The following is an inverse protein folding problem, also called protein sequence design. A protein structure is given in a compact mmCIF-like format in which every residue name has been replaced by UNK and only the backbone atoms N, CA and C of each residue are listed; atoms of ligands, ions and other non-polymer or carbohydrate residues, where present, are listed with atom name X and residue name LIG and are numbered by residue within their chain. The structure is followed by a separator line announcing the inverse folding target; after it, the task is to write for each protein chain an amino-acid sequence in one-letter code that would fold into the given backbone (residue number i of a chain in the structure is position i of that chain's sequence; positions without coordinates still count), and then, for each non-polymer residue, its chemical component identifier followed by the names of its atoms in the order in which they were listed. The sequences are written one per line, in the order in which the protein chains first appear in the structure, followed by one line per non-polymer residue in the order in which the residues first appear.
data_IF_319784003894
#
_entry.id   IF_319784003894
#
_cell.length_a   1.000
_cell.length_b   1.000
_cell.length_c   1.000
_cell.angle_alpha   90.00
_cell.angle_beta   90.00
_cell.angle_gamma   90.00
#
_symmetry.space_group_name_H-M   'P 1'
#
loop_
_entity.id
_entity.type
_entity.pdbx_description
1 polymer ?
#
# COMPACT_ATOMS: atom_id res chain seq x y z
N UNK A 1 11.72 2.53 -11.43
CA UNK A 1 11.86 3.06 -10.18
C UNK A 1 11.67 2.81 -9.30
N UNK A 2 9.87 2.90 -9.41
CA UNK A 2 8.96 2.39 -7.80
C UNK A 2 9.29 1.05 -7.01
N UNK A 3 9.54 0.05 -7.64
CA UNK A 3 9.85 -1.02 -7.31
C UNK A 3 11.72 -0.84 -6.62
N UNK A 4 12.10 -0.53 -7.45
CA UNK A 4 13.73 -0.41 -6.79
C UNK A 4 13.89 0.68 -5.57
N UNK A 5 13.11 1.95 -5.33
CA UNK A 5 12.87 2.23 -3.97
C UNK A 5 11.92 1.40 -3.03
N UNK A 6 11.33 0.97 -3.24
CA UNK A 6 10.75 -0.39 -2.29
C UNK A 6 11.55 -1.22 -1.48
N UNK A 7 12.51 -1.75 -2.86
CA UNK A 7 13.20 -2.69 -2.46
C UNK A 7 14.06 -2.59 -1.62
N UNK A 8 14.78 -1.31 -2.19
CA UNK A 8 16.04 -0.57 -1.15
C UNK A 8 15.18 -0.19 0.27
N UNK A 9 13.95 0.50 0.60
CA UNK A 9 13.41 0.83 1.92
C UNK A 9 13.34 -0.62 2.52
N UNK A 10 13.07 -1.62 1.94
CA UNK A 10 12.71 -3.07 2.45
C UNK A 10 14.09 -3.76 2.80
N UNK A 11 14.76 -3.78 1.68
CA UNK A 11 16.15 -4.20 2.25
C UNK A 11 17.85 -3.76 3.68
N UNK A 12 17.09 -1.96 3.70
CA UNK A 12 17.93 -1.54 4.55
C UNK A 12 16.85 -1.79 6.25
N UNK A 13 15.83 -2.06 5.55
CA UNK A 13 14.61 -2.28 7.16
C UNK A 13 15.22 -3.86 7.70
N UNK A 14 15.31 -4.52 6.89
CA UNK A 14 15.40 -5.76 7.22
C UNK A 14 16.99 -6.46 7.44
N UNK A 15 18.10 -5.80 7.59
CA UNK A 15 19.10 -5.46 7.92
C UNK A 15 19.44 -5.04 9.37
N UNK A 16 18.25 -3.81 9.39
CA UNK A 16 18.95 -3.01 10.39
C UNK A 16 17.85 -2.79 11.58
N UNK A 17 16.47 -3.46 11.30
CA UNK A 17 15.39 -3.49 12.72
C UNK A 17 15.21 -5.26 12.93
N UNK A 18 14.79 -4.70 14.16
CA UNK A 18 14.21 -6.47 14.27
C UNK A 18 12.98 -6.81 13.66
N UNK A 19 13.32 -8.36 13.49
CA UNK A 19 11.96 -8.92 12.67
C UNK A 19 10.68 -8.46 12.90
N UNK A 20 9.80 -7.96 11.88
CA UNK A 20 8.76 -7.63 11.73
C UNK A 20 7.42 -8.07 13.21
N UNK A 21 6.96 -7.64 13.68
CA UNK A 21 6.13 -8.67 15.06
C UNK A 21 5.37 -9.49 14.30
N UNK A 22 4.84 -9.30 13.11
CA UNK A 22 4.16 -10.61 12.89
C UNK A 22 4.75 -11.76 12.13
N UNK A 23 5.70 -11.60 11.41
CA UNK A 23 6.86 -13.21 11.01
C UNK A 23 7.24 -13.92 12.28
N UNK A 24 7.28 -12.80 13.52
CA UNK A 24 7.52 -13.14 15.10
C UNK A 24 6.55 -13.65 15.54
N UNK A 25 5.42 -13.74 15.61
CA UNK A 25 4.09 -14.21 16.01
C UNK A 25 4.00 -15.56 15.45
N UNK A 26 3.62 -15.10 13.68
CA UNK A 26 3.90 -16.83 12.87
C UNK A 26 4.81 -17.54 13.29
N UNK A 27 5.52 -17.52 13.57
CA UNK A 27 6.88 -18.31 14.10
C UNK A 27 6.70 -18.82 15.34
N UNK A 28 6.38 -17.83 16.64
CA UNK A 28 6.18 -18.45 17.88
C UNK A 28 4.54 -19.25 17.75
N UNK A 29 3.76 -19.12 16.85
CA UNK A 29 2.38 -19.32 16.96
C UNK A 29 2.58 -20.96 16.04
N UNK A 30 3.56 -21.39 14.99
CA UNK A 30 3.81 -22.42 14.83
C UNK A 30 4.86 -23.13 15.04
N UNK A 31 5.48 -22.56 16.27
CA UNK A 31 6.65 -23.73 17.40
C UNK A 31 8.04 -23.56 16.05
N UNK A 32 8.29 -22.63 15.45
CA UNK A 32 9.16 -22.58 14.74
C UNK A 32 9.67 -23.23 13.24
N UNK A 33 7.93 -23.96 12.99
CA UNK A 33 8.23 -24.54 12.13
C UNK A 33 8.43 -24.58 10.57
N UNK A 34 9.41 -24.75 10.11
CA UNK A 34 10.19 -24.22 8.95
C UNK A 34 9.04 -24.45 7.40
N UNK A 35 8.36 -25.78 7.01
CA UNK A 35 7.32 -26.14 6.43
C UNK A 35 6.25 -24.74 6.17
N UNK A 36 5.89 -24.74 7.53
CA UNK A 36 4.64 -23.85 7.64
C UNK A 36 5.31 -22.19 7.12
N UNK A 37 6.28 -21.44 7.61
CA UNK A 37 6.86 -20.40 6.95
C UNK A 37 7.13 -20.31 5.26
N UNK A 38 7.58 -21.33 5.34
CA UNK A 38 7.81 -21.83 4.11
C UNK A 38 6.50 -21.70 2.62
N UNK A 39 5.42 -22.67 3.30
CA UNK A 39 4.32 -22.59 2.55
C UNK A 39 3.56 -21.23 2.57
N UNK A 40 3.48 -20.80 3.68
CA UNK A 40 3.07 -19.08 4.00
C UNK A 40 3.93 -18.11 2.55
N UNK A 41 4.99 -18.19 2.69
CA UNK A 41 5.67 -17.22 1.48
C UNK A 41 5.47 -17.94 -0.02
N UNK A 42 5.47 -19.40 0.00
CA UNK A 42 5.24 -19.65 -1.54
C UNK A 42 3.65 -19.26 -1.93
N UNK A 43 2.41 -19.60 -0.66
CA UNK A 43 1.51 -18.93 -0.77
C UNK A 43 1.37 -17.58 -1.19
N UNK A 44 1.84 -16.57 -0.39
CA UNK A 44 2.22 -15.33 -0.90
C UNK A 44 2.76 -14.93 -2.53
N UNK A 45 4.05 -16.15 -2.91
CA UNK A 45 4.39 -15.81 -4.32
C UNK A 45 3.21 -16.33 -5.30
N UNK A 46 2.41 -17.23 -4.97
CA UNK A 46 1.24 -17.32 -6.30
C UNK A 46 0.19 -16.42 -5.86
N UNK A 47 0.12 -15.84 -4.84
CA UNK A 47 -0.51 -14.63 -4.85
C UNK A 47 -0.24 -13.62 -5.76
N UNK A 48 0.99 -13.20 -5.95
CA UNK A 48 1.39 -12.37 -6.55
C UNK A 48 1.11 -12.72 -8.23
N UNK A 49 0.26 -14.10 -8.72
CA UNK A 49 0.80 -14.38 -10.05
C UNK A 49 -0.72 -13.58 -10.51
N UNK A 50 -1.75 -13.12 -9.28
CA UNK A 50 -3.12 -12.48 -9.24
C UNK A 50 -2.95 -11.08 -9.68
N UNK A 51 -1.30 -10.57 -9.47
CA UNK A 51 -1.49 -8.75 -10.12
C UNK A 51 -0.87 -8.97 -11.44
N UNK A 52 -0.15 -10.14 -11.99
CA UNK A 52 -0.16 -10.55 -13.63
C UNK A 52 -1.36 -9.76 -14.96
N UNK A 53 -2.60 -9.69 -14.60
CA UNK A 53 -3.49 -9.69 -14.93
C UNK A 53 -3.22 -8.34 -16.10
N UNK A 54 -3.51 -7.11 -15.23
CA UNK A 54 -3.06 -5.93 -15.68
C UNK A 54 -1.94 -5.51 -16.61
N UNK A 55 -0.58 -6.37 -16.43
CA UNK A 55 0.31 -6.26 -17.47
C UNK A 55 0.03 -6.63 -18.69
N UNK A 56 -0.16 -8.20 -18.74
CA UNK A 56 -1.00 -8.72 -19.48
C UNK A 56 -1.82 -7.89 -20.92
N UNK A 57 -2.89 -7.50 -20.01
CA UNK A 57 -3.75 -6.51 -20.73
C UNK A 57 -3.09 -5.24 -21.46
N UNK A 58 -1.97 -4.67 -20.79
CA UNK A 58 -1.28 -3.38 -21.41
C UNK A 58 -0.83 -4.00 -22.35
N UNK A 59 0.08 -5.13 -22.61
CA UNK A 59 0.75 -5.69 -23.48
C UNK A 59 0.21 -6.08 -24.57
N UNK A 60 -1.06 -6.66 -24.28
CA UNK A 60 -1.85 -6.96 -25.56
C UNK A 60 -2.53 -5.67 -26.08
N UNK A 61 -2.26 -4.39 -26.12
CA UNK A 61 -2.58 -3.13 -26.83
C UNK A 61 -2.20 -3.09 -27.82
N UNK A 62 -2.75 -3.33 -29.21
CA UNK A 62 -2.31 -3.24 -30.66
C UNK A 62 -2.13 -2.15 -31.07
N UNK A 63 -2.13 -1.18 -30.22
CA UNK A 63 -2.44 0.60 -30.70
C UNK A 63 -0.68 1.06 -30.40
N UNK A 64 0.47 1.73 -31.50
CA UNK A 64 1.45 2.28 -31.10
C UNK A 64 1.52 3.25 -31.04
N UNK A 65 1.78 3.81 -29.96
CA UNK A 65 2.24 5.26 -30.66
C UNK A 65 1.60 6.63 -29.07
N UNK A 66 1.82 7.63 -29.01
CA UNK A 66 2.13 8.31 -27.61
C UNK A 66 0.25 8.91 -27.83
N UNK A 67 -0.63 8.09 -26.85
CA UNK A 67 -2.04 8.30 -26.78
C UNK A 67 -2.22 9.63 -26.30
N UNK A 68 -3.08 10.18 -25.80
CA UNK A 68 -3.79 10.97 -24.53
C UNK A 68 -3.75 9.81 -22.87
N UNK A 69 -4.04 8.58 -23.58
CA UNK A 69 -4.57 7.55 -22.45
C UNK A 69 -2.83 7.18 -21.94
N UNK A 70 -1.77 7.44 -22.61
CA UNK A 70 -0.34 7.34 -22.12
C UNK A 70 -0.02 8.62 -20.87
N UNK A 71 -0.85 9.90 -21.44
CA UNK A 71 -0.30 10.84 -20.95
C UNK A 71 -1.28 11.00 -19.92
N UNK A 72 -2.50 10.38 -19.40
CA UNK A 72 -2.98 10.66 -18.49
C UNK A 72 -2.66 9.45 -17.73
N UNK A 73 -1.93 8.19 -17.82
CA UNK A 73 -1.29 7.15 -17.05
C UNK A 73 -0.24 7.77 -16.35
N UNK A 74 0.34 8.61 -17.32
CA UNK A 74 1.97 9.40 -16.72
C UNK A 74 1.71 10.17 -15.84
N UNK A 75 0.26 11.09 -15.73
CA UNK A 75 -0.08 11.81 -15.02
C UNK A 75 -0.52 11.41 -13.21
N UNK A 76 -1.77 10.39 -13.60
CA UNK A 76 -1.95 9.51 -12.42
C UNK A 76 -0.78 8.85 -11.47
N UNK A 77 0.69 8.25 -12.39
CA UNK A 77 1.30 7.54 -12.05
C UNK A 77 2.35 8.44 -10.80
N UNK A 78 2.70 9.94 -11.48
CA UNK A 78 3.25 10.94 -11.03
C UNK A 78 2.55 11.51 -9.95
N UNK A 79 1.40 11.25 -9.82
CA UNK A 79 0.38 11.71 -8.71
C UNK A 79 0.36 10.75 -7.51
N UNK A 80 0.25 9.53 -8.25
CA UNK A 80 0.56 8.53 -6.82
C UNK A 80 1.91 8.27 -6.73
N UNK A 81 2.63 8.68 -6.79
CA UNK A 81 4.10 7.82 -6.58
C UNK A 81 4.26 9.29 -5.84
N UNK A 82 4.12 10.73 -6.19
CA UNK A 82 4.28 11.78 -5.83
C UNK A 82 4.07 11.68 -3.92
N UNK A 83 2.45 11.30 -3.44
CA UNK A 83 1.16 11.42 -3.12
C UNK A 83 1.78 10.18 -1.71
N UNK A 84 2.61 9.16 -2.51
CA UNK A 84 2.85 8.29 -1.37
C UNK A 84 4.37 8.24 -0.78
N UNK A 85 5.11 9.27 -1.73
CA UNK A 85 6.37 9.78 -0.85
C UNK A 85 6.17 10.75 -0.30
N UNK A 86 5.39 11.81 -0.55
CA UNK A 86 5.01 13.01 0.36
C UNK A 86 4.19 12.27 2.04
N UNK A 87 3.14 11.06 1.70
CA UNK A 87 2.67 10.72 2.87
C UNK A 87 3.38 10.18 3.67
N UNK A 88 4.46 9.30 3.13
CA UNK A 88 5.39 8.95 4.00
C UNK A 88 6.73 9.57 4.69
N UNK A 89 7.10 11.16 3.78
CA UNK A 89 7.87 11.78 4.77
C UNK A 89 7.17 12.53 5.57
N UNK A 90 5.64 12.99 5.45
CA UNK A 90 5.33 13.24 6.62
C UNK A 90 5.42 12.42 7.77
N UNK A 91 4.80 10.93 7.66
CA UNK A 91 5.28 9.95 8.73
C UNK A 91 6.43 9.76 9.35
N UNK A 92 7.44 9.83 8.45
CA UNK A 92 8.75 9.80 8.47
C UNK A 92 9.58 10.85 9.80
N UNK A 93 8.63 12.70 9.23
CA UNK A 93 9.01 13.20 9.68
C UNK A 93 8.68 13.29 11.53
N UNK A 94 7.16 12.89 11.33
CA UNK A 94 6.42 12.83 12.75
C UNK A 94 7.32 11.65 13.42
N UNK A 95 7.60 10.91 13.05
CA UNK A 95 8.44 9.71 13.77
C UNK A 95 9.67 9.95 14.41
N UNK A 96 10.56 10.96 13.72
CA UNK A 96 11.66 11.28 14.10
C UNK A 96 11.92 11.71 15.26
N UNK A 97 10.56 12.44 15.52
CA UNK A 97 10.60 13.29 16.62
C UNK A 97 10.24 12.80 18.15
N UNK A 98 11.05 12.54 18.79
CA UNK A 98 10.88 11.68 20.22
C UNK A 98 9.60 12.29 21.20
N UNK A 99 9.22 13.55 20.97
CA UNK A 99 8.52 14.27 21.62
C UNK A 99 6.59 13.60 21.42
N UNK A 100 6.60 13.18 19.84
CA UNK A 100 5.80 12.09 19.06
C UNK A 100 5.29 10.90 19.65
N UNK A 101 6.73 10.00 20.35
CA UNK A 101 5.86 8.89 20.92
C UNK A 101 5.04 8.87 21.47
N UNK A 102 4.57 7.76 21.04
CA UNK A 102 2.76 7.20 21.75
C UNK A 102 1.72 7.99 21.18
N UNK A 103 2.21 9.25 20.12
CA UNK A 103 1.14 9.91 19.45
C UNK A 103 0.70 9.52 18.30
N UNK A 104 -0.27 9.18 17.42
CA UNK A 104 -0.57 9.54 16.37
C UNK A 104 -0.16 10.60 15.20
N UNK A 105 0.15 10.48 13.88
CA UNK A 105 0.68 11.86 12.81
C UNK A 105 -0.79 11.95 12.48
N UNK A 106 -1.03 13.43 12.44
CA UNK A 106 -2.24 14.32 12.21
C UNK A 106 -1.86 15.50 11.34
N UNK A 107 -1.14 15.02 10.58
CA UNK A 107 -0.47 16.11 9.97
C UNK A 107 -0.50 15.88 8.47
N UNK A 108 -1.23 16.61 7.72
CA UNK A 108 -1.19 16.75 6.19
C UNK A 108 -1.94 15.98 5.77
N UNK A 109 -1.13 15.12 4.67
CA UNK A 109 -2.03 13.90 4.26
C UNK A 109 -2.81 12.89 5.17
N UNK A 110 -2.13 12.35 6.62
CA UNK A 110 -2.55 11.93 7.84
C UNK A 110 -4.00 12.79 8.30
N UNK A 111 -4.05 13.64 7.99
CA UNK A 111 -5.42 14.45 8.39
C UNK A 111 -6.78 14.05 8.21
N UNK A 112 -6.64 13.57 6.58
CA UNK A 112 -7.65 13.50 5.95
C UNK A 112 -7.76 12.10 5.75
N UNK A 113 -7.04 11.27 6.05
CA UNK A 113 -6.93 9.61 5.84
C UNK A 113 -5.84 9.62 6.90
N UNK A 114 -6.13 7.76 6.98
CA UNK A 114 -5.75 6.89 8.08
C UNK A 114 -4.27 6.48 7.68
N UNK A 115 -4.51 6.20 6.04
CA UNK A 115 -3.66 5.61 5.42
C UNK A 115 -3.59 5.99 3.80
N UNK A 116 -3.17 7.80 3.89
CA UNK A 116 -2.70 8.18 2.91
C UNK A 116 -2.08 7.57 1.77
N UNK A 117 -1.05 6.99 1.76
CA UNK A 117 0.08 6.28 1.38
C UNK A 117 -0.70 5.01 0.58
N UNK A 118 -1.77 4.11 0.91
CA UNK A 118 -2.34 3.33 0.93
C UNK A 118 -3.20 3.88 -0.26
N UNK A 119 -4.00 5.21 -0.05
CA UNK A 119 -4.72 5.54 -1.31
C UNK A 119 -4.03 5.65 -2.27
N UNK A 120 -2.64 6.32 -2.23
CA UNK A 120 -2.08 6.52 -3.45
C UNK A 120 -1.10 5.45 -4.06
N UNK A 121 -1.34 4.21 -3.50
CA UNK A 121 -0.82 2.74 -3.40
C UNK A 121 -2.06 2.27 -4.93
N UNK A 122 -2.93 2.84 -4.39
CA UNK A 122 -3.99 1.71 -5.00
C UNK A 122 -4.50 2.59 -5.99
N UNK A 123 -4.32 4.22 -6.38
CA UNK A 123 -4.17 4.81 -6.80
C UNK A 123 -3.11 4.91 -8.28
N UNK A 124 -1.84 4.61 -7.83
CA UNK A 124 -1.24 3.83 -8.90
C UNK A 124 -1.70 2.96 -9.50
N UNK A 125 -2.62 1.79 -9.43
CA UNK A 125 -3.28 0.90 -10.33
C UNK A 125 -4.10 1.06 -11.54
N UNK A 126 -4.38 2.29 -11.12
CA UNK A 126 -5.35 3.32 -12.35
C UNK A 126 -4.74 3.40 -13.29
N UNK A 127 -3.51 3.40 -12.95
CA UNK A 127 -1.95 3.57 -14.47
C UNK A 127 -2.64 2.39 -15.27
N UNK A 128 -2.45 1.29 -14.88
CA UNK A 128 -2.86 0.29 -15.69
C UNK A 128 -3.92 0.19 -16.52
N UNK A 129 -5.09 0.47 -15.98
CA UNK A 129 -6.31 0.78 -16.60
C UNK A 129 -6.43 1.81 -17.61
N UNK A 130 -5.65 2.84 -17.44
CA UNK A 130 -5.66 3.96 -18.41
C UNK A 130 -4.44 3.34 -19.42
N UNK A 131 -3.44 2.52 -19.75
CA UNK A 131 -2.42 2.19 -20.31
C UNK A 131 -3.22 1.04 -21.38
N UNK A 132 -3.72 0.21 -20.47
CA UNK A 132 -4.59 -1.06 -21.25
C UNK A 132 -5.91 -0.26 -22.09
N UNK A 133 -6.50 0.93 -22.41
CA UNK A 133 -7.62 1.16 -22.70
C UNK A 133 -7.12 1.41 -24.75
N UNK A 134 -8.08 0.68 -24.88
CA UNK A 134 -7.86 -0.33 -26.53
C UNK A 134 -7.15 -1.17 -26.63
N UNK A 135 -6.79 -1.91 -25.48
CA UNK A 135 -6.57 -3.31 -25.71
C UNK A 135 -7.70 -4.55 -25.59
N UNK A 136 -7.91 -5.31 -26.71
CA UNK A 136 -8.78 -6.51 -26.21
C UNK A 136 -9.02 -7.05 -24.87
N UNK A 137 -8.42 -6.84 -24.60
CA UNK A 137 -8.22 -7.25 -22.73
C UNK A 137 -8.49 -6.85 -21.69
N UNK A 138 -8.91 -5.00 -22.22
CA UNK A 138 -8.66 -3.95 -21.31
C UNK A 138 -9.58 -4.00 -19.86
N UNK A 139 -10.02 -5.27 -19.70
CA UNK A 139 -11.09 -5.06 -18.81
C UNK A 139 -10.17 -6.30 -17.91
N UNK A 140 -9.52 -6.76 -18.34
CA UNK A 140 -8.35 -7.20 -17.16
C UNK A 140 -8.14 -6.35 -16.15
N UNK A 141 -7.15 -5.25 -16.95
CA UNK A 141 -6.99 -3.94 -16.15
C UNK A 141 -7.05 -3.50 -15.16
N UNK A 142 -8.61 -3.84 -14.73
CA UNK A 142 -9.69 -3.69 -13.43
C UNK A 142 -9.39 -4.66 -12.46
N UNK A 143 -9.00 -5.57 -12.84
CA UNK A 143 -8.46 -6.50 -11.14
C UNK A 143 -7.39 -5.81 -10.71
N UNK A 144 -6.17 -5.56 -11.19
CA UNK A 144 -5.30 -4.28 -10.32
C UNK A 144 -5.83 -3.71 -9.59
N UNK A 145 -6.81 -2.46 -9.89
CA UNK A 145 -7.56 -1.58 -8.60
C UNK A 145 -8.35 -2.72 -7.70
N UNK A 146 -8.94 -3.58 -7.95
CA UNK A 146 -10.26 -4.27 -7.44
C UNK A 146 -9.13 -5.18 -6.38
N UNK A 147 -8.02 -5.90 -6.75
CA UNK A 147 -7.68 -6.89 -5.95
C UNK A 147 -6.64 -5.88 -4.81
N UNK A 148 -6.03 -4.96 -5.84
CA UNK A 148 -5.28 -4.13 -4.55
C UNK A 148 -6.08 -3.19 -3.51
N UNK A 149 -7.09 -2.71 -3.43
CA UNK A 149 -8.56 -2.55 -2.60
C UNK A 149 -8.52 -3.53 -1.86
N UNK A 150 -9.25 -4.62 -2.33
CA UNK A 150 -9.20 -5.97 -1.50
C UNK A 150 -8.35 -6.13 -0.43
N UNK A 151 -6.81 -6.59 -0.63
CA UNK A 151 -5.94 -6.49 -0.22
C UNK A 151 -5.11 -5.60 1.11
N UNK A 152 -5.44 -4.36 0.31
CA UNK A 152 -4.85 -3.30 1.37
C UNK A 152 -6.36 -3.08 2.44
N UNK A 153 -7.60 -3.30 2.07
CA UNK A 153 -8.62 -3.23 2.67
C UNK A 153 -8.91 -4.48 4.17
N UNK A 154 -8.91 -5.32 3.69
CA UNK A 154 -9.13 -6.31 4.30
C UNK A 154 -8.09 -7.66 4.50
N UNK A 155 -7.04 -7.42 3.71
CA UNK A 155 -6.16 -8.87 4.04
C UNK A 155 -4.89 -7.90 4.60
N UNK A 156 -3.95 -7.41 4.12
CA UNK A 156 -2.96 -7.48 4.73
C UNK A 156 -2.43 -6.00 5.01
N UNK A 157 -3.08 -4.81 4.52
CA UNK A 157 -2.50 -3.45 4.99
C UNK A 157 -3.33 -2.99 6.66
N UNK A 158 -4.53 -2.75 5.98
CA UNK A 158 -4.93 -1.65 7.10
C UNK A 158 -5.59 -2.38 8.33
N UNK A 159 -6.14 -4.00 8.85
CA UNK A 159 -6.54 -3.97 9.66
C UNK A 159 -5.41 -4.68 10.95
N UNK A 160 -4.14 -4.62 10.37
CA UNK A 160 -3.11 -5.15 10.78
C UNK A 160 -2.42 -4.06 11.64
N UNK A 161 -2.43 -2.97 10.89
CA UNK A 161 -1.66 -1.93 11.17
C UNK A 161 -1.90 -1.06 12.09
N UNK A 162 -3.50 -0.91 11.75
CA UNK A 162 -4.61 -0.35 12.77
C UNK A 162 -4.68 -0.95 14.74
N UNK A 163 -4.53 -2.70 14.27
CA UNK A 163 -4.21 -3.61 15.76
C UNK A 163 -3.25 -2.93 16.67
N UNK A 164 -2.15 -2.97 15.51
CA UNK A 164 -0.49 -2.47 16.15
C UNK A 164 -0.65 -1.41 16.78
N UNK A 165 -1.50 -0.53 16.08
CA UNK A 165 -1.35 1.45 16.16
C UNK A 165 -2.53 1.13 17.76
N UNK A 166 -3.14 0.24 17.79
CA UNK A 166 -4.04 0.63 18.72
C UNK A 166 -3.89 0.32 20.38
N UNK A 167 -2.82 -1.14 19.99
CA UNK A 167 -1.98 -1.80 21.16
C UNK A 167 -1.30 -0.77 21.70
N UNK A 168 -0.33 0.09 20.70
CA UNK A 168 0.66 1.21 21.14
C UNK A 168 0.15 2.11 21.54
N UNK A 169 -0.18 2.79 20.83
CA UNK A 169 -1.09 4.36 21.46
C UNK A 169 -2.53 4.42 21.93
N UNK A 170 -3.40 3.57 22.08
CA UNK A 170 -4.19 3.28 22.94
C UNK A 170 -5.59 3.67 22.31
N UNK A 171 -5.95 5.18 23.23
CA UNK A 171 -7.08 5.92 23.26
C UNK A 171 -6.88 7.06 22.06
N UNK A 172 -5.25 7.67 22.05
CA UNK A 172 -5.11 8.41 21.41
C UNK A 172 -5.64 8.02 19.89
N UNK A 173 -5.08 6.93 19.29
CA UNK A 173 -5.48 6.37 17.66
C UNK A 173 -7.14 5.84 17.90
N UNK A 174 -7.67 5.41 19.15
CA UNK A 174 -9.47 5.56 18.76
C UNK A 174 -9.93 6.99 18.64
N UNK A 175 -9.88 7.95 18.73
CA UNK A 175 -9.90 8.84 19.02
C UNK A 175 -9.82 9.64 17.18
N UNK A 176 -8.53 8.63 16.63
CA UNK A 176 -8.33 9.05 15.10
C UNK A 176 -9.02 8.21 14.56
N UNK A 177 -9.23 6.72 15.03
CA UNK A 177 -10.31 6.54 14.31
C UNK A 177 -11.99 7.09 13.92
N UNK A 178 -11.98 7.58 14.90
CA UNK A 178 -13.50 7.99 15.36
C UNK A 178 -13.73 9.35 14.23
N UNK A 179 -12.40 10.19 14.12
CA UNK A 179 -12.38 11.02 13.21
C UNK A 179 -12.32 11.40 12.18
N UNK A 180 -11.30 10.58 11.69
CA UNK A 180 -10.50 10.70 10.32
C UNK A 180 -10.69 8.93 9.16
N UNK A 181 -11.16 9.35 8.37
CA UNK A 181 -11.32 8.29 7.17
C UNK A 181 -10.14 7.09 7.12
N UNK A 182 -10.80 5.99 7.09
CA UNK A 182 -9.36 5.12 6.76
C UNK A 182 -9.06 4.96 5.85
N UNK A 183 -9.48 4.95 4.85
CA UNK A 183 -8.91 5.11 3.25
C UNK A 183 -8.65 6.11 2.54
N UNK A 184 -9.84 6.50 1.72
CA UNK A 184 -10.59 7.52 0.99
C UNK A 184 -9.67 8.63 1.84
N UNK A 185 -9.27 9.95 1.20
CA UNK A 185 -9.12 10.98 1.89
C UNK A 185 -10.67 11.86 2.12
N UNK A 186 -11.15 12.02 3.40
CA UNK A 186 -12.26 13.33 3.27
C UNK A 186 -11.99 13.77 4.90
N UNK A 187 -12.62 14.80 4.73
CA UNK A 187 -12.60 15.77 6.12
C UNK A 187 -13.24 15.17 7.41
N UNK A 188 -12.32 15.88 8.49
CA UNK A 188 -12.14 14.84 9.18
C UNK A 188 -13.84 15.02 10.21
N UNK A 189 -14.16 13.53 10.46
CA UNK A 189 -15.36 14.34 11.50
C UNK A 189 -15.65 14.82 12.93
N UNK A 190 -16.15 15.94 12.98
CA UNK A 190 -15.98 17.02 14.68
C UNK A 190 -16.32 16.09 15.88
#
# INVERSE_FOLDING_TARGET
MWGGRRALHLGHRVRHEAEDGRYRYLREHWHGHQGKIFGFFMAQALLIILFAPPFVAVAANPRPGLTIWIVAAAGVWLLSVGGEALADRQLARFRANPANKGRTCRDGLWRYSRHPNYFFEWLHWFTYVLLAVGSPLWWMAWLGPLLMYVFLRWISGIPFTEQQALRTRGDDYREYQRRTSAFFPWFPKS
#
